data_IF_926972132021
#
_entry.id   IF_926972132021
#
_cell.length_a   1.000
_cell.length_b   1.000
_cell.length_c   1.000
_cell.angle_alpha   90.00
_cell.angle_beta   90.00
_cell.angle_gamma   90.00
#
_symmetry.space_group_name_H-M   'P 1'
#
loop_
_entity.id
_entity.type
_entity.pdbx_description
1 polymer ?
#
# COMPACT_ATOMS: atom_id res chain seq x y z
N UNK A 1 16.34 -11.23 -14.01
CA UNK A 1 16.86 -9.58 -14.87
C UNK A 1 16.24 -8.60 -14.14
N UNK A 2 17.13 -7.65 -13.95
CA UNK A 2 16.89 -6.63 -13.03
C UNK A 2 17.47 -5.56 -13.95
N UNK A 3 16.36 -3.97 -13.78
CA UNK A 3 16.38 -2.93 -14.25
C UNK A 3 16.90 -2.01 -13.29
N UNK A 4 17.96 -1.20 -13.65
CA UNK A 4 18.66 -0.20 -12.47
C UNK A 4 17.82 1.17 -12.73
N UNK A 5 17.30 1.74 -12.00
CA UNK A 5 16.86 3.16 -11.61
C UNK A 5 17.27 4.09 -11.41
N UNK A 6 17.92 5.44 -11.64
CA UNK A 6 18.58 6.43 -10.54
C UNK A 6 17.48 7.47 -10.88
N UNK A 7 17.36 7.98 -9.21
CA UNK A 7 16.38 8.41 -8.60
C UNK A 7 16.97 9.88 -8.47
N UNK A 8 16.52 10.81 -8.64
CA UNK A 8 17.23 12.49 -8.37
C UNK A 8 16.98 12.42 -6.74
N UNK A 9 17.90 12.31 -6.02
CA UNK A 9 17.86 12.62 -4.45
C UNK A 9 17.33 14.41 -4.19
N UNK A 10 16.25 13.98 -3.64
CA UNK A 10 16.02 15.51 -2.72
C UNK A 10 16.45 15.62 -1.50
N UNK A 11 16.83 17.13 -1.45
CA UNK A 11 17.61 18.02 -0.28
C UNK A 11 16.80 17.55 0.99
N UNK A 12 16.82 18.03 2.32
CA UNK A 12 15.89 17.68 3.30
C UNK A 12 15.07 16.46 3.72
N UNK A 13 14.24 16.89 4.29
CA UNK A 13 13.20 15.98 4.54
C UNK A 13 11.72 16.72 4.99
N UNK A 14 10.70 15.66 4.59
CA UNK A 14 9.07 16.29 4.99
C UNK A 14 8.78 15.89 6.31
N UNK A 15 9.04 16.88 7.03
CA UNK A 15 8.61 17.17 8.29
C UNK A 15 7.09 16.29 8.76
N UNK A 16 6.11 16.28 8.25
CA UNK A 16 4.74 15.62 7.58
C UNK A 16 5.13 14.46 7.95
N UNK A 17 5.88 13.66 6.90
CA UNK A 17 5.92 12.78 6.64
C UNK A 17 7.38 12.02 8.02
N UNK A 18 7.91 12.82 8.45
CA UNK A 18 8.41 12.19 9.55
C UNK A 18 8.10 11.73 10.72
N UNK A 19 7.01 12.75 10.85
CA UNK A 19 6.25 12.88 12.31
C UNK A 19 5.01 11.93 11.87
N UNK A 20 4.55 11.48 10.87
CA UNK A 20 3.38 10.48 10.56
C UNK A 20 4.17 9.21 10.82
N UNK A 21 5.69 9.07 10.30
CA UNK A 21 6.75 7.85 10.62
C UNK A 21 6.49 7.47 12.10
N UNK A 22 6.97 8.53 13.07
CA UNK A 22 7.31 8.64 14.01
C UNK A 22 6.02 8.11 14.94
N UNK A 23 4.60 8.42 14.98
CA UNK A 23 3.80 8.42 15.36
C UNK A 23 3.12 7.30 14.62
N UNK A 24 3.49 6.55 14.30
CA UNK A 24 3.10 4.98 13.85
C UNK A 24 4.43 4.21 14.21
N UNK A 25 5.25 4.39 14.31
CA UNK A 25 6.54 3.36 14.88
C UNK A 25 5.65 3.67 16.54
N UNK A 26 4.95 2.36 16.82
CA UNK A 26 4.52 2.08 17.95
C UNK A 26 4.59 0.57 18.72
N UNK A 27 4.72 -0.31 19.64
CA UNK A 27 5.10 -1.04 20.53
C UNK A 27 3.58 -1.84 20.98
N UNK A 28 2.75 -2.63 20.47
CA UNK A 28 3.21 -3.74 19.54
C UNK A 28 3.38 -2.66 17.93
N UNK A 29 3.77 -3.41 16.82
CA UNK A 29 4.35 -2.79 15.51
C UNK A 29 3.10 -2.74 14.63
N UNK A 30 2.81 -2.03 14.12
CA UNK A 30 1.85 -1.77 13.18
C UNK A 30 1.68 -2.68 12.20
N UNK A 31 0.98 -2.90 11.18
CA UNK A 31 1.08 -3.62 10.30
C UNK A 31 0.79 -2.53 9.18
N UNK A 32 2.26 -2.81 8.11
CA UNK A 32 2.01 -1.15 7.09
C UNK A 32 1.52 -1.62 5.76
N UNK A 33 0.52 -0.86 4.96
CA UNK A 33 -0.17 -0.92 4.16
C UNK A 33 0.16 -0.03 2.88
N UNK A 34 0.68 -1.03 1.79
CA UNK A 34 1.05 -0.24 0.43
C UNK A 34 0.00 -1.08 -0.19
N UNK A 35 -0.16 0.29 -1.62
CA UNK A 35 -1.04 -0.04 -2.43
C UNK A 35 -0.63 0.19 -4.25
N UNK A 36 -1.02 -0.50 -4.98
CA UNK A 36 -0.40 0.05 -6.25
C UNK A 36 -1.66 1.53 -6.39
N UNK A 37 -0.82 2.65 -7.30
CA UNK A 37 -1.24 3.51 -6.92
C UNK A 37 -2.02 4.12 -7.95
N UNK A 38 -2.80 3.01 -8.66
CA UNK A 38 -3.86 3.12 -9.67
C UNK A 38 -4.03 3.76 -10.66
N UNK A 39 -3.63 4.03 -11.74
CA UNK A 39 -4.10 4.99 -12.79
C UNK A 39 -5.17 4.08 -13.55
N UNK A 40 -5.57 3.11 -13.63
CA UNK A 40 -6.27 2.27 -14.08
C UNK A 40 -7.39 1.50 -12.73
N UNK A 41 -8.92 1.18 -13.10
CA UNK A 41 -9.72 0.84 -12.57
C UNK A 41 -8.95 -0.10 -11.71
N UNK A 42 -8.09 -0.86 -11.48
CA UNK A 42 -7.53 -2.19 -10.78
C UNK A 42 -6.97 -1.46 -9.89
N UNK A 43 -6.08 -0.56 -10.05
CA UNK A 43 -5.10 0.10 -9.11
C UNK A 43 -6.17 1.03 -8.51
N UNK A 44 -7.31 1.83 -8.30
CA UNK A 44 -7.79 2.42 -8.02
C UNK A 44 -8.58 1.82 -6.64
N UNK A 45 -9.23 0.18 -6.82
CA UNK A 45 -9.97 -0.23 -6.30
C UNK A 45 -8.64 -0.39 -5.18
N UNK A 46 -7.64 -1.06 -5.15
CA UNK A 46 -6.61 -1.44 -4.31
C UNK A 46 -6.05 -0.13 -3.38
N UNK A 47 -5.85 0.88 -4.11
CA UNK A 47 -5.42 2.36 -3.39
C UNK A 47 -6.98 2.94 -2.55
N UNK A 48 -7.90 2.36 -2.73
CA UNK A 48 -9.59 2.65 -1.92
C UNK A 48 -9.39 1.69 -0.78
N UNK A 49 -9.23 0.72 -1.09
CA UNK A 49 -8.98 -0.78 0.11
C UNK A 49 -7.66 -0.22 1.06
N UNK A 50 -6.49 -0.34 0.72
CA UNK A 50 -5.67 0.59 1.34
C UNK A 50 -6.29 1.40 2.16
N UNK A 51 -6.41 2.80 1.87
CA UNK A 51 -7.24 3.64 2.43
C UNK A 51 -8.19 3.66 3.76
N UNK A 52 -8.76 1.87 3.10
CA UNK A 52 -10.79 2.26 3.98
C UNK A 52 -9.60 1.43 4.80
N UNK A 53 -8.61 0.35 5.01
CA UNK A 53 -8.11 -0.53 6.02
C UNK A 53 -7.14 0.17 7.23
N UNK A 54 -6.31 1.57 6.37
CA UNK A 54 -5.48 1.93 7.00
C UNK A 54 -6.12 3.29 8.02
N UNK A 55 -7.18 4.30 7.70
CA UNK A 55 -7.97 5.34 8.11
C UNK A 55 -9.46 4.69 8.60
N UNK A 56 -10.35 3.86 8.48
CA UNK A 56 -11.32 3.66 8.82
C UNK A 56 -11.35 2.29 9.59
N UNK A 57 -10.94 1.05 9.29
CA UNK A 57 -11.43 -0.07 9.36
C UNK A 57 -10.40 -1.01 10.66
N UNK A 58 -8.87 -0.51 10.20
CA UNK A 58 -7.98 -1.07 11.31
C UNK A 58 -7.09 0.24 11.80
N UNK A 59 -7.19 1.44 12.14
CA UNK A 59 -6.15 2.55 11.91
C UNK A 59 -5.41 2.21 13.19
N UNK A 60 -5.66 1.43 14.01
CA UNK A 60 -5.48 1.23 15.50
C UNK A 60 -3.86 0.13 15.43
N UNK A 61 -3.95 -0.91 14.15
CA UNK A 61 -2.79 -1.92 13.52
C UNK A 61 -2.47 -1.76 12.43
N UNK A 62 -2.71 -0.62 11.99
CA UNK A 62 -2.17 -0.42 10.45
C UNK A 62 -1.81 0.69 10.50
N UNK A 63 -0.56 0.95 9.69
CA UNK A 63 -0.05 2.09 9.23
C UNK A 63 -0.30 2.32 7.41
N UNK A 64 -0.93 3.32 6.73
CA UNK A 64 -0.65 3.75 5.63
C UNK A 64 0.34 4.19 4.69
N UNK A 65 0.89 3.43 4.47
CA UNK A 65 2.30 3.52 3.41
C UNK A 65 1.94 4.69 2.05
N UNK A 66 2.54 5.91 1.81
CA UNK A 66 2.78 6.49 0.85
C UNK A 66 4.05 6.00 -0.24
N UNK A 67 3.69 5.50 -0.99
CA UNK A 67 4.77 4.44 -1.86
C UNK A 67 5.39 5.15 -2.50
N UNK A 68 5.34 6.07 -3.41
CA UNK A 68 6.16 7.23 -3.95
C UNK A 68 7.12 7.75 -2.78
N UNK A 69 6.39 8.06 -1.79
CA UNK A 69 7.15 8.84 -1.11
C UNK A 69 8.30 7.45 -0.24
N UNK A 70 7.96 6.32 0.21
CA UNK A 70 8.97 5.69 0.33
C UNK A 70 9.88 5.10 -0.45
N UNK A 71 9.65 4.83 -1.66
CA UNK A 71 10.57 4.54 -2.67
C UNK A 71 11.49 5.71 -3.07
N UNK A 72 11.18 6.71 -3.29
CA UNK A 72 11.69 7.66 -3.45
C UNK A 72 12.89 8.59 -2.45
N UNK A 73 12.60 8.08 -1.08
CA UNK A 73 13.22 9.00 -0.34
C UNK A 73 13.50 8.22 1.04
N UNK A 74 14.40 8.07 0.99
CA UNK A 74 15.32 7.50 2.92
C UNK A 74 14.93 8.10 3.69
N UNK A 75 14.81 7.73 4.68
CA UNK A 75 13.92 8.19 6.39
C UNK A 75 12.19 8.05 6.46
N UNK A 76 11.65 8.82 7.27
CA UNK A 76 10.60 8.43 7.18
C UNK A 76 9.31 7.60 7.12
N UNK A 77 8.77 7.35 5.79
CA UNK A 77 8.28 6.52 5.44
C UNK A 77 8.42 5.36 4.68
N UNK A 78 9.67 4.99 3.99
CA UNK A 78 10.75 3.81 4.14
C UNK A 78 10.98 3.01 5.81
N UNK A 79 11.46 3.70 6.19
CA UNK A 79 11.74 3.39 7.91
C UNK A 79 10.45 3.34 8.68
N UNK A 80 9.53 3.61 8.44
CA UNK A 80 8.37 3.15 9.03
C UNK A 80 8.19 1.00 8.70
N UNK A 81 7.79 1.39 7.35
CA UNK A 81 8.01 -0.39 6.66
C UNK A 81 9.35 -0.92 7.02
N UNK A 82 10.90 -0.29 7.17
CA UNK A 82 11.27 -1.59 7.88
C UNK A 82 11.17 -1.61 9.06
N UNK A 83 10.76 -0.90 9.90
CA UNK A 83 10.08 -1.09 11.41
C UNK A 83 8.84 -1.96 11.50
N UNK A 84 8.15 -2.49 10.50
CA UNK A 84 7.07 -2.95 10.93
C UNK A 84 7.14 -4.73 11.05
N UNK A 85 6.27 -5.85 12.08
CA UNK A 85 6.78 -7.02 11.68
C UNK A 85 6.20 -7.60 10.42
N UNK A 86 4.91 -6.85 9.65
CA UNK A 86 4.53 -7.08 9.07
C UNK A 86 4.19 -6.21 7.08
N UNK A 87 4.32 -6.58 6.23
CA UNK A 87 4.21 -5.42 5.16
C UNK A 87 2.78 -6.22 4.55
N UNK A 88 1.80 -5.50 3.97
CA UNK A 88 1.32 -5.94 2.83
C UNK A 88 1.12 -4.72 1.73
N UNK A 89 0.87 -5.43 0.69
CA UNK A 89 0.89 -4.74 -0.77
C UNK A 89 -0.12 -5.41 -1.30
N UNK A 90 -1.23 -4.38 -1.80
CA UNK A 90 -2.50 -4.45 -2.39
C UNK A 90 -2.37 -4.02 -3.50
N UNK A 91 -1.89 -5.34 -4.59
CA UNK A 91 -1.99 -5.17 -6.19
C UNK A 91 -3.09 -5.08 -7.00
N UNK A 92 -3.20 -4.47 -8.34
CA UNK A 92 -4.09 -4.24 -9.09
C UNK A 92 -4.42 -4.79 -10.00
N UNK A 93 -2.59 -5.45 -10.27
CA UNK A 93 -2.52 -6.06 -11.31
C UNK A 93 -1.29 -7.52 -11.52
N UNK A 94 -0.94 -8.11 -12.56
CA UNK A 94 0.36 -8.92 -12.23
C UNK A 94 1.64 -8.19 -12.40
N UNK A 95 1.77 -6.80 -13.14
CA UNK A 95 2.54 -5.96 -12.85
C UNK A 95 3.33 -5.42 -11.28
N UNK A 96 2.72 -5.84 -10.19
CA UNK A 96 2.84 -5.70 -8.79
C UNK A 96 3.62 -4.46 -8.34
N UNK A 97 3.34 -3.40 -9.11
CA UNK A 97 4.03 -2.05 -8.28
C UNK A 97 4.46 -1.23 -6.91
N UNK A 98 3.70 -1.90 -6.59
CA UNK A 98 3.89 -1.61 -5.04
C UNK A 98 4.91 -2.36 -4.17
N UNK A 99 4.96 -3.26 -4.10
CA UNK A 99 5.95 -4.65 -3.68
C UNK A 99 7.10 -4.29 -4.36
N UNK A 100 7.29 -4.46 -5.93
CA UNK A 100 8.84 -4.35 -6.23
C UNK A 100 9.07 -3.31 -6.37
N UNK A 101 8.62 -1.79 -6.11
CA UNK A 101 9.34 -0.75 -5.70
C UNK A 101 9.92 -0.71 -4.30
N UNK A 102 8.76 -1.49 -3.13
CA UNK A 102 9.60 -1.27 -2.34
C UNK A 102 10.50 -2.90 -2.17
N UNK A 103 10.61 -3.71 -2.63
CA UNK A 103 12.03 -4.30 -2.92
C UNK A 103 12.68 -4.15 -3.59
N UNK A 104 12.88 -3.21 -4.47
CA UNK A 104 13.84 -2.24 -4.95
C UNK A 104 14.88 -1.82 -3.46
N UNK A 105 14.13 -0.97 -2.84
CA UNK A 105 14.91 -0.07 -2.14
C UNK A 105 14.65 -0.67 -0.75
N UNK A 106 13.91 -1.96 -0.15
CA UNK A 106 14.17 -2.89 1.16
C UNK A 106 14.63 -4.43 0.54
N UNK A 107 15.58 -4.93 0.13
CA UNK A 107 15.71 -5.79 -0.32
C UNK A 107 15.66 -7.34 0.51
N UNK A 108 15.08 -6.77 2.01
CA UNK A 108 15.18 -8.12 2.71
C UNK A 108 13.91 -7.78 2.86
N UNK A 109 12.73 -6.79 2.72
CA UNK A 109 11.34 -6.60 2.81
C UNK A 109 10.74 -8.46 2.07
N UNK A 110 10.24 -8.84 3.24
CA UNK A 110 8.96 -10.04 2.60
C UNK A 110 7.43 -9.48 2.84
N UNK A 111 7.35 -8.84 1.82
CA UNK A 111 5.54 -8.02 1.29
C UNK A 111 4.62 -9.51 1.49
N UNK A 112 3.48 -9.29 2.39
CA UNK A 112 2.21 -10.26 1.49
C UNK A 112 1.52 -9.64 0.66
N UNK A 113 1.81 -9.95 -0.75
CA UNK A 113 1.52 -9.33 -1.88
C UNK A 113 0.02 -10.07 -1.88
N UNK A 114 -1.11 -9.53 -2.26
CA UNK A 114 -2.29 -9.42 -2.29
C UNK A 114 -2.94 -8.64 -3.49
N UNK A 115 -3.73 -9.65 -4.42
CA UNK A 115 -4.16 -8.96 -5.76
C UNK A 115 -5.61 -8.73 -5.45
N UNK A 116 -5.66 -7.36 -5.41
CA UNK A 116 -7.50 -7.17 -5.56
C UNK A 116 -8.37 -7.24 -5.95
N UNK A 117 -8.24 -7.80 -7.49
CA UNK A 117 -8.47 -8.29 -8.12
C UNK A 117 -9.24 -9.93 -7.94
N UNK A 118 -7.72 -11.14 -7.53
CA UNK A 118 -8.78 -12.04 -7.08
C UNK A 118 -9.27 -12.47 -6.01
N UNK A 119 -9.15 -11.08 -5.19
CA UNK A 119 -10.44 -11.18 -3.64
C UNK A 119 -11.79 -10.79 -3.86
N UNK A 120 -12.25 -9.59 -5.05
CA UNK A 120 -13.45 -9.09 -4.89
C UNK A 120 -13.91 -9.97 -6.13
N UNK A 121 -13.19 -10.55 -6.95
CA UNK A 121 -13.51 -11.73 -8.32
C UNK A 121 -14.20 -10.87 -9.16
N UNK A 122 -14.67 -9.98 -9.59
CA UNK A 122 -15.08 -9.25 -10.60
C UNK A 122 -14.34 -8.83 -11.84
N UNK A 123 -14.87 -8.93 -13.17
CA UNK A 123 -14.33 -8.41 -13.86
C UNK A 123 -14.80 -6.71 -13.94
N UNK A 124 -13.88 -6.36 -13.90
CA UNK A 124 -13.80 -4.67 -14.48
C UNK A 124 -13.40 -3.95 -15.30
N UNK A 125 -13.56 -3.12 -16.40
CA UNK A 125 -13.15 -1.92 -17.18
C UNK A 125 -11.35 -1.63 -16.82
N UNK A 126 -10.95 -1.39 -17.61
CA UNK A 126 -9.35 -0.90 -17.53
C UNK A 126 -9.58 0.64 -17.24
N UNK A 127 -10.14 1.61 -17.50
CA UNK A 127 -10.79 3.21 -17.42
C UNK A 127 -11.11 2.64 -16.19
N UNK A 128 -10.49 4.21 -15.45
CA UNK A 128 -11.13 4.58 -14.09
C UNK A 128 -12.39 5.44 -14.25
N UNK A 129 -12.60 6.32 -15.32
CA UNK A 129 -13.89 6.80 -15.90
C UNK A 129 -14.81 5.96 -16.37
N UNK A 130 -14.70 4.57 -16.41
CA UNK A 130 -15.39 3.35 -17.20
C UNK A 130 -16.34 3.27 -15.96
N UNK A 131 -15.91 3.53 -14.75
CA UNK A 131 -16.55 2.99 -13.21
C UNK A 131 -17.49 4.49 -12.51
N UNK A 132 -18.02 3.84 -11.91
CA UNK A 132 -18.92 4.52 -10.68
C UNK A 132 -18.15 4.70 -9.70
N UNK A 133 -18.17 6.18 -8.67
CA UNK A 133 -17.27 6.28 -7.39
C UNK A 133 -18.06 5.13 -6.53
N UNK A 134 -19.65 4.34 -6.25
CA UNK A 134 -20.19 3.78 -5.53
C UNK A 134 -19.78 2.25 -6.20
N UNK A 135 -19.59 1.74 -7.17
CA UNK A 135 -18.58 0.66 -7.67
C UNK A 135 -17.39 0.35 -6.95
N UNK A 136 -16.51 1.28 -7.03
CA UNK A 136 -15.05 1.42 -6.75
C UNK A 136 -15.36 1.53 -5.24
N UNK A 137 -16.09 1.90 -4.27
CA UNK A 137 -16.23 1.73 -2.92
C UNK A 137 -16.74 0.65 -2.95
N UNK A 138 -17.64 0.00 -3.58
CA UNK A 138 -18.13 -1.52 -3.18
C UNK A 138 -17.09 -2.63 -3.05
N UNK A 139 -16.52 -2.23 -4.21
CA UNK A 139 -14.84 -3.07 -4.68
C UNK A 139 -14.28 -3.66 -3.46
N UNK A 140 -14.00 -1.51 -3.29
CA UNK A 140 -12.69 -1.61 -2.10
C UNK A 140 -12.82 -2.03 -0.49
N UNK A 141 -14.25 -2.10 -0.45
CA UNK A 141 -14.78 -2.35 0.50
C UNK A 141 -14.42 -3.77 1.17
N UNK A 142 -15.06 -4.34 -0.04
CA UNK A 142 -14.70 -6.58 -0.19
C UNK A 142 -13.50 -6.12 -0.31
N UNK A 143 -12.87 -6.05 -0.69
CA UNK A 143 -10.89 -6.11 -0.41
C UNK A 143 -10.66 -5.63 0.79
N UNK A 144 -11.29 -4.66 1.70
CA UNK A 144 -10.24 -4.15 2.86
C UNK A 144 -10.98 -4.54 3.61
N UNK A 145 -12.67 -5.69 3.82
CA UNK A 145 -13.02 -6.44 5.01
C UNK A 145 -12.10 -8.04 4.63
N UNK A 146 -12.17 -8.54 3.71
CA UNK A 146 -11.53 -9.77 3.31
C UNK A 146 -10.17 -9.47 4.47
N UNK A 147 -9.13 -8.48 3.55
CA UNK A 147 -7.98 -8.41 4.17
C UNK A 147 -7.12 -8.39 5.57
N UNK A 148 -8.49 -7.04 6.25
CA UNK A 148 -8.55 -7.27 7.89
C UNK A 148 -8.81 -8.45 8.23
N UNK A 149 -10.26 -9.40 7.92
CA UNK A 149 -10.27 -10.30 8.72
C UNK A 149 -9.73 -11.55 8.74
N UNK A 150 -8.81 -11.81 7.70
CA UNK A 150 -7.89 -12.65 7.34
C UNK A 150 -6.85 -12.69 7.81
N UNK A 151 -5.72 -11.44 7.69
CA UNK A 151 -4.50 -11.18 7.51
C UNK A 151 -4.06 -10.41 8.80
N UNK A 152 -4.90 -9.59 9.26
CA UNK A 152 -4.56 -8.10 10.25
C UNK A 152 -5.47 -8.29 11.85
N UNK A 153 -6.42 -9.50 11.52
CA UNK A 153 -6.89 -9.56 13.41
C UNK A 153 -6.81 -10.57 13.52
N UNK A 154 -5.66 -11.56 13.10
CA UNK A 154 -5.45 -12.92 13.70
C UNK A 154 -4.46 -12.72 14.65
#
# INVERSE_FOLDING_TARGET
MYEEIKIRKVDGSCQMCEDYAQMHTTTPTKVAIMSCEGACARGEVSRRAANLIAHRISPGNTARICLGGAFTKEGGQRDLVRTTHKAIAIEGCFIRCASRMMEAVIPELKALVLDACEIHNEDIPFGIDEMSDDEFNRLAKIVAEEIVTKYINQ
#
